data_IF_923817953723
#
_entry.id   IF_923817953723
#
_cell.length_a   1.000
_cell.length_b   1.000
_cell.length_c   1.000
_cell.angle_alpha   90.00
_cell.angle_beta   90.00
_cell.angle_gamma   90.00
#
_symmetry.space_group_name_H-M   'P 1'
#
loop_
_entity.id
_entity.type
_entity.pdbx_description
1 polymer ?
#
# COMPACT_ATOMS: atom_id res chain seq x y z
N UNK A 1 -15.15 -8.70 -25.80
CA UNK A 1 -15.14 -7.14 -25.53
C UNK A 1 -16.73 -6.71 -24.89
N UNK A 2 -16.79 -7.14 -23.51
CA UNK A 2 -18.50 -7.42 -22.88
C UNK A 2 -18.56 -5.47 -22.81
N UNK A 3 -19.62 -5.11 -23.79
CA UNK A 3 -20.41 -4.02 -23.92
C UNK A 3 -21.13 -3.70 -22.72
N UNK A 4 -21.00 -2.92 -21.57
CA UNK A 4 -22.11 -3.00 -20.69
C UNK A 4 -23.17 -2.09 -21.14
N UNK A 5 -23.24 -1.79 -22.52
CA UNK A 5 -24.71 -1.34 -23.10
C UNK A 5 -26.20 -1.92 -22.80
N UNK A 6 -26.57 -2.90 -22.20
CA UNK A 6 -27.56 -3.29 -21.91
C UNK A 6 -28.38 -3.17 -20.26
N UNK A 7 -26.88 -2.12 -19.81
CA UNK A 7 -27.34 -1.52 -18.41
C UNK A 7 -27.89 -0.03 -18.57
N UNK A 8 -28.75 0.06 -18.94
CA UNK A 8 -29.53 1.27 -19.17
C UNK A 8 -29.74 2.23 -17.80
N UNK A 9 -29.44 2.29 -16.66
CA UNK A 9 -29.49 2.80 -15.53
C UNK A 9 -29.15 1.94 -14.32
N UNK A 10 -28.25 2.51 -13.54
CA UNK A 10 -27.60 1.90 -12.26
C UNK A 10 -27.36 3.02 -11.50
N UNK A 11 -28.83 3.32 -10.74
CA UNK A 11 -29.26 4.17 -9.80
C UNK A 11 -27.95 4.10 -8.61
N UNK A 12 -27.45 5.42 -8.48
CA UNK A 12 -26.54 5.35 -7.40
C UNK A 12 -27.20 5.93 -6.47
N UNK A 13 -26.70 5.80 -5.35
CA UNK A 13 -27.82 6.28 -4.28
C UNK A 13 -26.69 7.11 -3.22
N UNK A 14 -26.28 8.34 -3.61
CA UNK A 14 -25.65 9.69 -2.73
C UNK A 14 -26.47 10.11 -0.88
N UNK A 15 -25.44 9.89 -0.31
CA UNK A 15 -25.78 10.59 0.92
C UNK A 15 -26.74 11.74 1.02
N UNK A 16 -27.71 12.31 2.04
CA UNK A 16 -28.53 13.87 0.81
C UNK A 16 -27.44 14.62 1.40
N UNK A 17 -27.01 15.49 0.44
CA UNK A 17 -26.33 17.22 0.49
C UNK A 17 -24.90 16.70 0.06
N UNK A 18 -24.19 15.36 -0.50
CA UNK A 18 -23.32 15.01 -1.51
C UNK A 18 -23.28 16.04 -3.26
N UNK A 19 -22.90 16.70 -2.74
CA UNK A 19 -22.46 17.94 -4.18
C UNK A 19 -21.23 17.27 -4.76
N UNK A 20 -21.69 16.48 -6.29
CA UNK A 20 -20.87 16.06 -6.90
C UNK A 20 -20.71 17.17 -8.09
N UNK A 21 -19.02 17.47 -7.18
CA UNK A 21 -18.68 18.70 -8.17
C UNK A 21 -17.70 18.63 -9.32
N UNK A 22 -17.38 16.98 -9.27
CA UNK A 22 -16.26 16.61 -10.19
C UNK A 22 -17.07 15.51 -10.68
N UNK A 23 -16.33 14.80 -12.15
CA UNK A 23 -16.11 13.68 -13.27
C UNK A 23 -16.24 12.42 -12.18
N UNK A 24 -17.27 11.46 -12.49
CA UNK A 24 -17.07 10.41 -11.80
C UNK A 24 -17.15 9.21 -12.72
N UNK A 25 -15.50 9.17 -11.90
CA UNK A 25 -15.26 7.37 -13.09
C UNK A 25 -15.56 6.40 -12.39
N UNK A 26 -15.93 5.10 -13.78
CA UNK A 26 -16.50 3.72 -13.29
C UNK A 26 -15.65 2.99 -13.88
N UNK A 27 -14.80 2.40 -12.84
CA UNK A 27 -13.27 1.49 -12.84
C UNK A 27 -13.93 0.05 -12.64
N UNK A 28 -13.22 -1.24 -13.15
CA UNK A 28 -13.61 -2.34 -13.00
C UNK A 28 -12.19 -2.89 -12.59
N UNK A 29 -12.39 -3.19 -11.13
CA UNK A 29 -10.88 -3.58 -10.54
C UNK A 29 -11.16 -5.27 -9.63
N UNK A 30 -10.36 -6.11 -10.35
CA UNK A 30 -10.43 -7.76 -9.70
C UNK A 30 -11.72 -8.19 -10.11
N UNK A 31 -12.82 -7.77 -11.21
CA UNK A 31 -13.46 -8.29 -11.89
C UNK A 31 -15.15 -7.52 -10.95
N UNK A 32 -14.63 -6.54 -10.01
CA UNK A 32 -16.13 -6.11 -9.45
C UNK A 32 -15.64 -4.17 -10.15
N UNK A 33 -17.01 -4.38 -10.25
CA UNK A 33 -17.37 -2.66 -10.63
C UNK A 33 -17.30 -1.36 -9.86
N UNK A 34 -16.87 -0.61 -9.65
CA UNK A 34 -17.22 0.56 -8.63
C UNK A 34 -17.31 2.09 -9.32
N UNK A 35 -17.87 2.65 -8.66
CA UNK A 35 -18.20 4.13 -8.89
C UNK A 35 -17.71 4.80 -7.78
N UNK A 36 -16.47 5.75 -8.39
CA UNK A 36 -15.41 6.73 -8.12
C UNK A 36 -16.09 8.23 -7.80
N UNK A 37 -16.70 8.69 -6.86
CA UNK A 37 -17.07 9.99 -6.60
C UNK A 37 -15.79 10.80 -5.85
N UNK A 38 -15.55 11.81 -6.52
CA UNK A 38 -14.53 13.02 -5.51
C UNK A 38 -15.71 13.70 -4.83
N UNK A 39 -15.29 13.79 -3.44
CA UNK A 39 -15.70 15.01 -3.04
C UNK A 39 -14.79 15.73 -2.13
N UNK A 40 -14.39 17.19 -2.38
CA UNK A 40 -13.54 18.14 -1.59
C UNK A 40 -14.16 18.04 -0.16
N UNK A 41 -13.28 17.74 0.70
CA UNK A 41 -13.38 18.16 2.04
C UNK A 41 -12.23 19.05 2.89
N UNK A 42 -12.68 20.17 3.70
CA UNK A 42 -11.62 21.16 4.07
C UNK A 42 -11.10 20.21 5.09
N UNK A 43 -10.02 20.26 5.81
CA UNK A 43 -9.40 19.88 6.63
C UNK A 43 -10.16 20.24 7.98
N UNK A 44 -10.03 19.92 9.49
CA UNK A 44 -10.21 20.40 10.50
C UNK A 44 -8.85 20.98 10.65
N UNK A 45 -9.19 21.69 11.92
CA UNK A 45 -8.32 22.53 12.93
C UNK A 45 -7.31 21.50 13.28
N UNK A 46 -6.12 21.74 13.30
CA UNK A 46 -5.73 20.54 14.29
C UNK A 46 -4.77 21.38 15.49
N UNK A 47 -4.77 20.57 16.56
CA UNK A 47 -3.58 21.13 17.64
C UNK A 47 -2.54 20.17 17.97
N UNK A 48 -1.73 20.66 18.21
CA UNK A 48 -0.41 19.84 18.46
C UNK A 48 -0.15 19.67 19.80
N UNK A 49 -0.45 18.74 20.12
CA UNK A 49 0.14 18.48 22.26
C UNK A 49 1.06 17.69 22.60
N UNK A 50 1.94 17.71 21.37
CA UNK A 50 3.34 16.51 21.74
C UNK A 50 3.17 15.48 21.71
N UNK A 51 2.24 15.03 21.74
CA UNK A 51 2.50 13.27 21.56
C UNK A 51 2.98 12.99 20.16
N UNK A 52 3.71 12.15 20.21
CA UNK A 52 4.62 11.45 19.54
C UNK A 52 5.16 9.67 19.19
N UNK A 53 4.75 9.32 18.66
CA UNK A 53 5.26 7.90 18.41
C UNK A 53 6.43 7.60 17.36
N UNK A 54 7.09 6.87 17.56
CA UNK A 54 8.55 6.41 16.31
C UNK A 54 7.50 4.78 15.60
N UNK A 55 7.50 5.14 14.26
CA UNK A 55 7.06 3.95 13.99
C UNK A 55 7.36 2.89 12.61
N UNK A 56 7.94 1.32 12.68
CA UNK A 56 8.87 1.11 12.41
C UNK A 56 8.02 -0.26 11.71
N UNK A 57 7.66 -0.12 10.25
CA UNK A 57 7.03 -1.51 9.41
C UNK A 57 8.13 -2.35 9.28
N UNK A 58 7.34 -3.46 9.98
CA UNK A 58 8.12 -4.84 9.86
C UNK A 58 7.95 -6.27 9.47
N UNK A 59 8.39 -7.50 9.43
CA UNK A 59 8.35 -8.55 8.72
C UNK A 59 7.04 -9.63 9.70
N UNK A 60 7.61 -8.97 10.70
CA UNK A 60 6.72 -10.37 11.77
C UNK A 60 5.85 -9.53 13.00
N UNK A 61 5.44 -8.29 12.75
CA UNK A 61 4.40 -7.20 12.88
C UNK A 61 4.32 -6.12 12.09
N UNK A 62 2.80 -5.98 11.25
CA UNK A 62 2.65 -5.09 10.13
C UNK A 62 3.26 -3.99 10.44
N UNK A 63 3.28 -2.77 12.24
CA UNK A 63 3.46 -1.91 12.00
C UNK A 63 3.95 -2.22 13.67
N UNK A 64 5.00 -1.65 13.79
CA UNK A 64 5.46 -1.86 15.36
C UNK A 64 5.74 0.04 15.66
N UNK A 65 5.44 0.73 16.99
CA UNK A 65 6.17 1.66 17.13
C UNK A 65 6.07 1.70 18.96
N UNK A 66 7.13 2.89 19.10
CA UNK A 66 7.70 3.44 20.57
C UNK A 66 6.65 4.55 20.67
N UNK A 67 6.72 5.19 21.85
CA UNK A 67 6.22 6.84 21.84
C UNK A 67 7.37 7.27 23.22
N UNK A 68 6.97 8.50 23.31
CA UNK A 68 7.93 8.95 24.33
C UNK A 68 7.70 8.62 25.51
N UNK A 69 6.92 7.87 26.29
CA UNK A 69 6.75 7.19 27.23
C UNK A 69 6.92 6.09 27.76
N UNK A 70 7.39 4.95 26.55
CA UNK A 70 8.33 3.92 26.02
C UNK A 70 7.24 2.88 26.14
N UNK A 71 5.95 3.20 26.07
CA UNK A 71 4.64 2.14 25.65
C UNK A 71 4.93 1.99 24.06
N UNK A 72 4.75 0.34 23.54
CA UNK A 72 4.98 -0.15 22.74
C UNK A 72 3.77 -0.91 22.13
N UNK A 73 3.37 0.10 20.58
CA UNK A 73 2.20 -0.11 19.72
C UNK A 73 2.92 -1.38 18.88
N UNK A 74 1.74 -2.20 18.60
CA UNK A 74 2.14 -3.76 17.83
C UNK A 74 0.53 -3.48 17.02
N UNK A 75 0.56 -3.84 15.66
CA UNK A 75 -0.03 -3.79 14.49
C UNK A 75 -0.35 -4.68 13.77
N UNK A 76 -0.98 -6.18 13.88
CA UNK A 76 -0.93 -7.23 12.77
C UNK A 76 0.13 -8.26 13.24
N UNK A 77 0.25 -8.24 14.63
CA UNK A 77 0.86 -9.54 15.01
C UNK A 77 0.43 -11.23 14.55
N UNK A 78 1.09 -11.84 14.10
CA UNK A 78 0.61 -13.01 13.70
C UNK A 78 -0.53 -13.31 12.24
N UNK A 79 -0.25 -11.82 11.75
CA UNK A 79 -1.23 -11.80 10.47
C UNK A 79 -0.34 -12.38 9.20
N UNK A 80 0.88 -12.96 9.36
CA UNK A 80 1.64 -13.41 8.04
C UNK A 80 1.26 -14.21 7.71
N UNK A 81 0.47 -15.60 8.65
CA UNK A 81 0.43 -16.88 8.23
C UNK A 81 -1.27 -16.89 7.35
N UNK A 82 -1.99 -15.61 7.77
CA UNK A 82 -3.19 -15.55 7.18
C UNK A 82 -2.50 -15.14 5.34
N UNK A 83 -2.01 -13.61 5.66
CA UNK A 83 -2.06 -12.90 4.40
C UNK A 83 -0.45 -14.52 3.38
N UNK A 84 -0.29 -15.18 4.22
CA UNK A 84 0.46 -16.50 3.07
C UNK A 84 -0.11 -17.27 2.23
N UNK A 85 -1.47 -17.75 3.30
CA UNK A 85 -2.45 -18.09 2.40
C UNK A 85 -2.97 -17.79 1.34
N UNK A 86 -3.35 -16.54 1.38
CA UNK A 86 -3.70 -15.88 0.21
C UNK A 86 -2.47 -15.89 -1.01
N UNK A 87 -1.65 -15.69 -0.60
CA UNK A 87 -0.04 -15.20 -1.40
C UNK A 87 -0.33 -16.70 -2.28
N UNK A 88 -0.01 -18.01 -1.64
CA UNK A 88 -0.03 -19.36 -1.97
C UNK A 88 -1.36 -19.56 -3.09
N UNK A 89 -2.41 -19.28 -2.49
CA UNK A 89 -3.38 -19.39 -3.85
C UNK A 89 -3.40 -18.73 -5.11
N UNK A 90 -2.84 -17.47 -4.53
CA UNK A 90 -2.95 -16.69 -5.92
C UNK A 90 -1.77 -16.82 -7.20
N UNK A 91 -0.64 -17.47 -6.14
CA UNK A 91 0.83 -18.42 -7.05
C UNK A 91 -0.05 -19.78 -7.85
N UNK A 92 -0.86 -20.70 -7.27
CA UNK A 92 -1.19 -21.63 -7.74
C UNK A 92 -2.66 -21.48 -8.99
N UNK A 93 -3.22 -20.50 -8.49
CA UNK A 93 -4.56 -20.23 -9.60
C UNK A 93 -3.39 -19.05 -10.69
N UNK A 94 -2.31 -18.81 -10.81
CA UNK A 94 -1.18 -18.16 -11.50
C UNK A 94 -0.91 -19.15 -12.77
N UNK A 95 -0.22 -20.67 -11.83
CA UNK A 95 0.06 -21.43 -12.58
C UNK A 95 -0.76 -22.57 -13.34
N UNK A 96 -1.91 -22.86 -12.87
CA UNK A 96 -3.31 -23.21 -13.21
C UNK A 96 -3.33 -23.04 -14.52
N UNK A 97 -3.54 -21.08 -14.72
CA UNK A 97 -3.91 -20.49 -15.51
C UNK A 97 -3.09 -20.80 -17.17
N UNK A 98 -1.61 -20.70 -16.26
CA UNK A 98 -0.81 -20.64 -17.56
C UNK A 98 -0.35 -22.10 -17.83
N UNK A 99 -0.60 -22.96 -17.10
CA UNK A 99 -0.79 -24.33 -17.70
C UNK A 99 -1.37 -24.57 -19.00
N UNK A 100 -3.21 -23.82 -18.86
CA UNK A 100 -4.11 -23.99 -19.52
C UNK A 100 -3.60 -23.00 -20.63
N UNK A 101 -3.15 -22.07 -20.42
CA UNK A 101 -2.68 -21.34 -21.94
C UNK A 101 -1.46 -21.93 -22.98
N UNK A 102 -1.15 -22.70 -22.10
CA UNK A 102 0.36 -23.28 -22.93
C UNK A 102 0.23 -24.31 -23.47
N UNK A 103 -1.54 -24.97 -23.50
CA UNK A 103 -1.59 -26.23 -24.21
C UNK A 103 -2.01 -26.10 -25.37
N UNK A 104 -0.83 -26.72 -26.41
CA UNK A 104 -1.27 -26.76 -27.89
C UNK A 104 -2.62 -27.74 -27.94
N UNK A 105 -3.53 -26.59 -29.60
CA UNK A 105 -4.32 -26.65 -30.02
C UNK A 105 -6.00 -26.68 -29.32
N UNK A 106 -6.94 -26.85 -29.85
CA UNK A 106 -8.50 -26.50 -29.17
C UNK A 106 -8.55 -26.41 -27.90
N UNK A 107 -8.98 -25.38 -27.25
CA UNK A 107 -9.30 -25.83 -25.80
C UNK A 107 -10.52 -26.80 -25.54
N UNK A 108 -10.74 -27.44 -24.80
CA UNK A 108 -12.05 -28.12 -24.44
C UNK A 108 -12.46 -27.75 -23.49
N UNK A 109 -13.89 -27.50 -23.48
CA UNK A 109 -14.99 -27.01 -22.68
C UNK A 109 -14.39 -27.24 -21.16
N UNK A 110 -13.64 -28.49 -20.76
CA UNK A 110 -13.36 -28.71 -19.42
C UNK A 110 -12.39 -27.86 -19.22
N UNK A 111 -11.46 -27.45 -19.77
CA UNK A 111 -10.27 -26.67 -19.79
C UNK A 111 -10.94 -25.37 -19.82
N UNK A 112 -11.67 -24.40 -20.52
CA UNK A 112 -12.46 -23.44 -20.17
C UNK A 112 -12.95 -23.47 -19.14
N UNK A 113 -13.53 -24.15 -18.65
CA UNK A 113 -13.82 -23.74 -17.19
C UNK A 113 -13.39 -23.91 -16.30
N UNK A 114 -12.40 -24.75 -16.32
CA UNK A 114 -10.95 -25.00 -15.36
C UNK A 114 -10.49 -23.17 -15.30
N UNK A 115 -10.14 -22.81 -16.48
CA UNK A 115 -9.09 -21.36 -16.85
C UNK A 115 -10.24 -20.26 -15.82
N UNK A 116 -11.81 -19.96 -16.35
CA UNK A 116 -12.60 -19.46 -15.76
C UNK A 116 -12.39 -19.64 -13.93
N UNK A 117 -12.46 -20.95 -13.20
CA UNK A 117 -12.18 -21.22 -12.01
C UNK A 117 -11.19 -20.39 -11.55
N UNK A 118 -10.19 -20.85 -12.06
CA UNK A 118 -8.29 -20.17 -11.82
C UNK A 118 -8.45 -18.84 -11.61
N UNK A 119 -8.77 -18.29 -12.59
CA UNK A 119 -8.90 -17.22 -13.01
C UNK A 119 -10.12 -15.75 -11.74
N UNK A 120 -11.06 -16.63 -11.35
CA UNK A 120 -12.19 -15.89 -10.55
C UNK A 120 -11.55 -16.33 -9.19
N UNK A 121 -10.50 -17.47 -8.85
CA UNK A 121 -10.03 -17.48 -7.69
C UNK A 121 -8.57 -16.48 -7.42
N UNK A 122 -8.03 -16.47 -8.64
CA UNK A 122 -6.74 -15.21 -8.36
C UNK A 122 -7.01 -14.06 -7.95
N UNK A 123 -8.43 -13.40 -9.08
CA UNK A 123 -9.04 -12.25 -8.53
C UNK A 123 -9.13 -12.31 -7.34
N UNK A 124 -10.14 -13.27 -6.56
CA UNK A 124 -10.97 -13.10 -5.28
C UNK A 124 -9.65 -13.02 -4.46
N UNK A 125 -8.25 -13.80 -4.28
CA UNK A 125 -7.31 -13.79 -3.41
C UNK A 125 -6.73 -12.67 -3.39
N UNK A 126 -6.59 -11.97 -4.80
CA UNK A 126 -5.96 -10.77 -4.76
C UNK A 126 -6.46 -9.90 -4.06
N UNK A 127 -7.91 -9.95 -4.44
CA UNK A 127 -8.79 -8.80 -3.73
C UNK A 127 -8.67 -8.81 -2.09
N UNK A 128 -8.61 -10.54 -1.41
CA UNK A 128 -8.72 -10.28 0.18
C UNK A 128 -7.39 -10.07 0.72
N UNK A 129 -6.16 -10.33 -0.08
CA UNK A 129 -4.54 -9.77 0.10
C UNK A 129 -4.57 -8.01 0.46
N UNK A 130 -5.04 -7.70 -0.61
CA UNK A 130 -5.21 -6.40 -0.36
C UNK A 130 -6.10 -5.42 0.61
N UNK A 131 -7.58 -5.83 0.66
CA UNK A 131 -8.41 -5.71 1.58
C UNK A 131 -7.53 -6.14 2.98
N UNK A 132 -7.15 -6.89 3.18
CA UNK A 132 -6.41 -7.43 4.38
C UNK A 132 -5.43 -6.99 4.83
N UNK A 133 -4.29 -6.19 4.08
CA UNK A 133 -3.33 -5.09 4.11
C UNK A 133 -3.94 -3.63 4.41
N UNK A 134 -5.24 -3.38 3.66
CA UNK A 134 -5.78 -2.04 3.64
C UNK A 134 -6.52 -1.95 4.73
N UNK A 135 -6.81 -2.96 5.53
CA UNK A 135 -7.64 -3.45 7.05
C UNK A 135 -6.05 -3.15 7.87
N UNK A 136 -5.31 -3.66 7.41
CA UNK A 136 -4.40 -3.12 8.72
C UNK A 136 -3.65 -1.72 8.93
N UNK A 137 -3.52 -1.08 7.70
CA UNK A 137 -3.27 0.14 7.35
C UNK A 137 -4.67 0.95 8.47
N UNK A 138 -5.66 0.90 8.14
CA UNK A 138 -6.68 1.66 9.20
C UNK A 138 -6.63 1.63 10.41
N UNK A 139 -6.46 0.11 10.75
CA UNK A 139 -6.41 0.12 12.45
C UNK A 139 -5.24 0.64 13.01
N UNK A 140 -4.12 0.72 11.89
CA UNK A 140 -3.02 1.50 12.58
C UNK A 140 -3.80 3.15 11.89
N UNK A 141 -3.50 3.66 11.26
CA UNK A 141 -4.02 4.90 11.05
C UNK A 141 -5.31 5.66 12.19
N UNK A 142 -6.37 4.44 12.07
CA UNK A 142 -7.41 4.72 13.15
C UNK A 142 -6.49 5.00 14.75
N UNK A 143 -5.84 4.02 15.08
CA UNK A 143 -4.88 4.24 16.62
C UNK A 143 -3.95 5.29 16.57
N UNK A 144 -3.48 5.91 15.09
CA UNK A 144 -3.14 7.02 15.35
C UNK A 144 -3.16 8.02 15.97
N UNK A 145 -4.29 8.66 14.59
CA UNK A 145 -4.65 9.95 14.86
C UNK A 145 -5.84 10.01 16.59
N UNK A 146 -6.40 8.86 17.25
CA UNK A 146 -6.61 8.94 17.95
C UNK A 146 -5.31 8.99 19.67
N UNK A 147 -4.39 8.91 19.56
CA UNK A 147 -3.15 9.00 20.62
C UNK A 147 -2.20 9.64 20.21
N UNK A 148 -2.13 9.75 19.20
CA UNK A 148 -0.81 10.85 18.64
C UNK A 148 -1.01 11.81 17.67
N UNK A 149 -0.02 12.83 17.96
CA UNK A 149 -0.32 14.04 17.51
C UNK A 149 0.98 13.76 15.98
N UNK A 150 2.07 13.83 16.33
CA UNK A 150 3.49 13.23 15.61
C UNK A 150 3.08 12.31 15.26
N UNK A 151 3.81 11.38 14.30
CA UNK A 151 4.14 10.60 13.52
C UNK A 151 5.08 10.23 13.49
N UNK A 152 6.46 9.60 13.65
CA UNK A 152 7.69 9.43 12.66
C UNK A 152 7.92 8.36 12.11
N UNK A 153 8.05 8.40 11.26
CA UNK A 153 8.44 6.85 9.78
C UNK A 153 9.80 6.71 9.70
N UNK A 154 10.13 5.52 9.98
CA UNK A 154 11.39 5.35 9.66
C UNK A 154 11.58 5.19 8.22
N UNK A 155 12.48 5.86 7.98
CA UNK A 155 12.60 6.08 6.04
C UNK A 155 13.28 4.65 5.64
N UNK A 156 11.99 3.52 5.07
CA UNK A 156 12.48 2.54 4.32
C UNK A 156 12.68 2.79 3.05
N UNK A 157 14.81 2.34 3.09
CA UNK A 157 15.32 2.83 2.44
C UNK A 157 15.41 1.20 1.67
N UNK A 158 14.46 0.85 0.35
CA UNK A 158 14.31 -0.29 -0.23
C UNK A 158 15.82 -0.48 -1.23
N UNK A 159 16.60 -1.01 -0.36
CA UNK A 159 17.96 -1.66 -0.78
C UNK A 159 17.48 -2.52 -1.59
N UNK A 160 17.28 -1.69 -3.08
CA UNK A 160 16.85 -3.30 -4.36
C UNK A 160 18.16 -4.01 -4.53
N UNK A 161 17.51 -5.33 -3.83
CA UNK A 161 18.55 -6.57 -3.83
C UNK A 161 19.03 -6.44 -5.98
N UNK A 162 20.07 -6.01 -6.02
CA UNK A 162 20.87 -5.73 -7.42
C UNK A 162 21.71 -6.52 -7.10
N UNK A 163 21.69 -7.36 -7.64
CA UNK A 163 23.17 -8.62 -8.21
C UNK A 163 24.22 -8.52 -7.92
N UNK A 164 25.04 -9.15 -6.96
CA UNK A 164 26.10 -8.91 -6.63
C UNK A 164 27.43 -7.72 -6.65
N UNK A 165 28.20 -7.29 -5.80
CA UNK A 165 29.16 -6.17 -5.61
C UNK A 165 30.28 -6.74 -6.70
N UNK A 166 30.91 -6.09 -7.15
CA UNK A 166 32.34 -6.37 -8.06
C UNK A 166 33.20 -5.89 -7.05
N UNK A 167 34.03 -6.83 -7.27
CA UNK A 167 34.85 -6.87 -6.35
C UNK A 167 36.44 -5.79 -6.15
N UNK A 168 36.79 -5.41 -5.40
CA UNK A 168 37.90 -4.71 -4.89
C UNK A 168 37.16 -2.39 -5.24
N UNK A 169 36.73 -2.32 -4.12
CA UNK A 169 37.34 -0.85 -4.01
C UNK A 169 37.99 -0.72 -2.42
N UNK A 170 39.19 -0.21 -2.44
CA UNK A 170 39.96 0.09 -1.06
C UNK A 170 39.59 1.23 -0.58
N UNK A 171 39.27 1.71 0.68
CA UNK A 171 39.56 2.71 1.41
C UNK A 171 39.02 4.20 1.04
N UNK A 172 38.04 4.66 1.47
CA UNK A 172 37.80 6.28 1.70
C UNK A 172 36.13 6.18 2.79
N UNK A 173 36.32 7.08 3.40
CA UNK A 173 35.96 7.79 4.95
C UNK A 173 34.30 7.76 4.78
N UNK A 174 33.64 7.15 5.48
CA UNK A 174 32.21 7.15 5.67
C UNK A 174 31.67 8.59 5.82
N UNK A 175 32.32 9.55 5.39
CA UNK A 175 31.76 11.15 4.94
C UNK A 175 31.69 11.65 3.87
N UNK A 176 31.81 10.24 2.69
CA UNK A 176 31.80 10.67 1.37
C UNK A 176 30.67 9.73 0.58
N UNK A 177 29.65 9.21 1.28
CA UNK A 177 28.76 8.80 1.28
C UNK A 177 27.48 9.72 0.87
N UNK A 178 27.51 10.92 1.41
CA UNK A 178 26.33 11.26 1.65
C UNK A 178 25.62 13.10 0.71
N UNK A 179 26.36 12.85 -0.33
CA UNK A 179 26.23 14.09 -1.46
C UNK A 179 25.58 13.56 -2.82
N UNK A 180 25.72 12.39 -3.26
CA UNK A 180 24.78 11.83 -4.29
C UNK A 180 23.89 11.16 -4.99
N UNK A 181 22.59 11.69 -4.24
CA UNK A 181 21.73 11.07 -5.65
C UNK A 181 20.51 12.51 -5.77
N UNK A 182 20.86 13.23 -6.84
CA UNK A 182 19.77 14.04 -6.67
C UNK A 182 18.26 13.56 -7.82
N UNK A 183 17.19 13.46 -6.96
CA UNK A 183 15.90 12.70 -7.97
C UNK A 183 15.33 14.18 -8.29
N UNK A 184 15.12 14.34 -9.29
CA UNK A 184 14.74 14.95 -9.99
C UNK A 184 12.83 14.07 -10.46
N UNK A 185 12.27 15.56 -10.40
CA UNK A 185 10.73 15.28 -10.36
C UNK A 185 10.02 14.95 -9.49
N UNK A 186 9.23 15.98 -9.30
CA UNK A 186 7.89 15.56 -8.53
C UNK A 186 6.73 14.52 -7.47
N UNK A 187 7.10 15.16 -6.36
CA UNK A 187 5.92 15.14 -5.37
C UNK A 187 6.73 15.87 -4.00
N UNK A 188 6.39 17.55 -3.96
CA UNK A 188 6.38 18.36 -2.72
C UNK A 188 6.10 17.06 -1.69
N UNK A 189 6.85 16.48 -0.57
CA UNK A 189 6.35 16.20 0.82
C UNK A 189 7.01 17.83 1.46
N UNK A 190 6.61 19.00 1.62
CA UNK A 190 7.13 19.92 2.62
C UNK A 190 7.72 19.38 3.59
N UNK A 191 8.85 19.47 4.06
CA UNK A 191 9.49 19.59 5.56
C UNK A 191 10.06 20.73 5.55
N UNK A 192 9.22 21.48 6.97
CA UNK A 192 9.70 22.89 7.32
C UNK A 192 10.43 22.42 8.37
N UNK A 193 12.09 22.47 8.47
CA UNK A 193 12.70 22.08 9.47
C UNK A 193 12.93 23.52 10.30
N UNK A 194 11.88 24.07 11.50
CA UNK A 194 12.95 25.12 11.96
C UNK A 194 14.10 24.99 12.61
N UNK A 195 14.82 26.02 12.77
CA UNK A 195 16.21 26.19 13.19
C UNK A 195 16.60 25.68 14.47
N UNK A 196 17.87 24.94 14.06
CA UNK A 196 18.65 24.91 15.10
C UNK A 196 20.12 25.49 14.88
N UNK A 197 19.78 26.82 15.86
CA UNK A 197 20.73 28.01 15.66
C UNK A 197 22.06 26.99 16.44
N UNK A 198 23.46 27.24 15.17
CA UNK A 198 24.86 26.88 16.08
C UNK A 198 25.18 27.29 17.38
N UNK A 199 25.64 26.38 18.33
CA UNK A 199 26.45 27.02 19.33
C UNK A 199 27.43 26.19 18.80
N UNK A 200 28.72 27.62 18.46
CA UNK A 200 30.09 27.06 18.07
C UNK A 200 30.58 27.89 19.32
N UNK A 201 31.61 27.18 20.20
CA UNK A 201 32.57 27.42 21.77
C UNK A 201 33.62 26.72 21.04
N UNK A 202 34.37 28.31 20.46
CA UNK A 202 36.21 27.79 20.66
C UNK A 202 36.69 29.32 20.69
#
# INVERSE_FOLDING_TARGET
MLSISKVKNIAIRCDPGLVITNEIQITNENGFWYAVIPQFVRPHEYSNHGRMIALDPGMKTFMTGVDLDGNALHVGRDTRPHLDKYRARIRDSQREMDLIKKSKGHRSGRQWRAFARAKRTFHCATAKLKNSVKELHYQTCAHLTKHYDTNVLTVLTLRGETSTPPSTFSGSSARDLWQSTRCTNNERLYFETSGYSEYRQS
#
